data_IF_941651905412
#
_entry.id   IF_941651905412
#
_cell.length_a   1.000
_cell.length_b   1.000
_cell.length_c   1.000
_cell.angle_alpha   90.00
_cell.angle_beta   90.00
_cell.angle_gamma   90.00
#
_symmetry.space_group_name_H-M   'P 1'
#
loop_
_entity.id
_entity.type
_entity.pdbx_description
1 polymer ?
#
# COMPACT_ATOMS: atom_id res chain seq x y z
N UNK A 1 7.31 -44.54 32.56
CA UNK A 1 8.32 -43.77 32.85
C UNK A 1 9.22 -43.51 31.93
N UNK A 2 10.26 -44.35 31.74
CA UNK A 2 11.17 -44.38 30.79
C UNK A 2 10.90 -44.12 29.10
N UNK A 3 9.43 -44.75 28.57
CA UNK A 3 9.40 -43.93 27.46
C UNK A 3 8.69 -42.90 27.68
N UNK A 4 8.51 -42.22 28.66
CA UNK A 4 8.31 -40.79 28.94
C UNK A 4 9.34 -39.83 29.01
N UNK A 5 10.45 -40.55 29.70
CA UNK A 5 11.42 -39.82 29.52
C UNK A 5 12.80 -39.70 28.61
N UNK A 6 12.55 -40.71 27.32
CA UNK A 6 13.09 -40.64 26.14
C UNK A 6 12.40 -39.24 25.59
N UNK A 7 10.73 -39.36 25.07
CA UNK A 7 9.75 -38.53 24.68
C UNK A 7 10.86 -36.78 24.82
N UNK A 8 10.77 -36.90 26.22
CA UNK A 8 11.24 -35.40 26.59
C UNK A 8 12.67 -35.05 25.98
N UNK A 9 13.43 -36.59 26.42
CA UNK A 9 14.83 -36.24 25.91
C UNK A 9 15.40 -35.96 24.82
N UNK A 10 14.44 -36.87 23.97
CA UNK A 10 14.22 -36.22 22.08
C UNK A 10 14.06 -35.05 22.08
N UNK A 11 12.88 -34.40 22.34
CA UNK A 11 12.13 -33.35 22.50
C UNK A 11 13.66 -32.13 22.29
N UNK A 12 13.74 -32.02 23.95
CA UNK A 12 15.25 -31.41 24.43
C UNK A 12 16.48 -31.67 22.87
N UNK A 13 16.61 -32.69 22.80
CA UNK A 13 18.39 -32.64 21.94
C UNK A 13 17.27 -31.87 20.81
N UNK A 14 16.21 -32.08 20.06
CA UNK A 14 16.08 -31.32 18.74
C UNK A 14 15.52 -30.64 19.30
N UNK A 15 14.97 -29.57 20.03
CA UNK A 15 15.33 -28.20 20.19
C UNK A 15 16.48 -27.23 20.36
N UNK A 16 17.40 -28.39 20.98
CA UNK A 16 18.87 -27.99 20.94
C UNK A 16 19.65 -27.73 19.76
N UNK A 17 18.87 -28.52 18.90
CA UNK A 17 20.01 -28.91 17.56
C UNK A 17 18.96 -27.56 16.67
N UNK A 18 17.75 -27.63 17.17
CA UNK A 18 17.08 -26.29 15.86
C UNK A 18 17.31 -25.42 16.15
N UNK A 19 17.34 -24.70 17.45
CA UNK A 19 17.39 -23.06 17.73
C UNK A 19 18.79 -22.51 16.69
N UNK A 20 19.84 -23.30 17.17
CA UNK A 20 21.01 -22.21 16.19
C UNK A 20 20.34 -22.57 14.61
N UNK A 21 19.82 -23.28 14.26
CA UNK A 21 19.12 -23.22 12.60
C UNK A 21 18.52 -22.27 12.43
N UNK A 22 17.72 -22.54 13.22
CA UNK A 22 16.38 -21.07 13.39
C UNK A 22 17.17 -19.63 13.78
N UNK A 23 18.18 -19.68 14.51
CA UNK A 23 19.17 -18.18 15.01
C UNK A 23 19.14 -17.69 13.10
N UNK A 24 20.04 -18.62 12.79
CA UNK A 24 20.74 -18.28 11.67
C UNK A 24 19.60 -18.12 10.24
N UNK A 25 18.90 -19.03 10.48
CA UNK A 25 17.81 -18.23 9.35
C UNK A 25 17.03 -17.31 9.55
N UNK A 26 16.39 -17.29 11.08
CA UNK A 26 16.03 -15.38 11.50
C UNK A 26 17.47 -14.54 10.93
N UNK A 27 18.79 -14.46 11.24
CA UNK A 27 19.59 -13.20 11.22
C UNK A 27 19.39 -13.44 9.21
N UNK A 28 19.64 -14.83 8.86
CA UNK A 28 19.59 -14.33 7.38
C UNK A 28 18.14 -13.93 6.41
N UNK A 29 16.81 -14.26 6.95
CA UNK A 29 15.48 -13.42 7.24
C UNK A 29 15.75 -12.21 7.33
N UNK A 30 16.15 -11.76 8.63
CA UNK A 30 16.62 -10.03 8.97
C UNK A 30 17.52 -9.31 7.62
N UNK A 31 18.46 -9.94 7.66
CA UNK A 31 19.28 -9.39 6.59
C UNK A 31 18.58 -9.11 5.18
N UNK A 32 17.97 -10.30 4.50
CA UNK A 32 17.30 -10.03 3.30
C UNK A 32 15.53 -9.83 3.42
N UNK A 33 15.41 -8.94 4.13
CA UNK A 33 13.99 -8.57 4.73
C UNK A 33 13.35 -9.50 4.79
N UNK A 34 13.21 -10.87 4.99
CA UNK A 34 11.83 -11.88 5.51
C UNK A 34 11.83 -11.42 6.76
N UNK A 35 11.26 -10.22 7.39
CA UNK A 35 10.72 -10.35 8.87
C UNK A 35 9.75 -11.51 9.10
N UNK A 36 9.97 -12.05 9.45
CA UNK A 36 8.71 -13.60 10.10
C UNK A 36 7.64 -12.79 11.06
N UNK A 37 6.26 -12.70 10.91
CA UNK A 37 5.12 -12.20 11.91
C UNK A 37 5.80 -12.69 13.29
N UNK A 38 5.34 -11.83 14.39
CA UNK A 38 5.68 -11.97 15.45
C UNK A 38 4.36 -12.81 15.98
N UNK A 39 4.13 -13.55 16.42
CA UNK A 39 3.63 -15.09 17.37
C UNK A 39 2.77 -14.42 18.42
N UNK A 40 1.90 -13.36 18.60
CA UNK A 40 1.35 -12.64 19.71
C UNK A 40 -0.19 -13.08 20.26
N UNK A 41 -0.26 -12.99 21.70
CA UNK A 41 -2.09 -13.36 21.70
C UNK A 41 -3.22 -12.18 20.83
N UNK A 42 -2.60 -11.47 20.05
CA UNK A 42 -3.62 -10.51 19.30
C UNK A 42 -3.37 -11.15 18.05
N UNK A 43 -2.35 -11.87 17.72
CA UNK A 43 -2.60 -12.37 16.27
C UNK A 43 -3.81 -13.55 16.39
N UNK A 44 -3.84 -14.06 17.46
CA UNK A 44 -5.15 -15.02 17.59
C UNK A 44 -6.19 -14.40 17.95
N UNK A 45 -6.20 -13.51 18.12
CA UNK A 45 -7.85 -12.92 18.71
C UNK A 45 -8.08 -12.22 17.04
N UNK A 46 -7.44 -11.97 16.45
CA UNK A 46 -7.25 -11.36 15.14
C UNK A 46 -7.88 -12.72 13.62
N UNK A 47 -7.09 -13.96 14.17
CA UNK A 47 -7.38 -14.90 13.44
C UNK A 47 -8.24 -15.97 13.54
N UNK A 48 -8.69 -15.94 14.91
CA UNK A 48 -9.35 -16.85 15.42
C UNK A 48 -8.91 -18.36 15.86
N UNK A 49 -9.95 -19.25 16.29
CA UNK A 49 -8.44 -20.51 16.51
C UNK A 49 -8.21 -21.04 15.36
N UNK A 50 -8.82 -21.75 14.38
CA UNK A 50 -8.41 -21.99 13.75
C UNK A 50 -7.37 -21.15 12.56
N UNK A 51 -7.66 -20.21 12.59
CA UNK A 51 -6.65 -19.36 12.10
C UNK A 51 -5.67 -19.38 12.31
N UNK A 52 -5.00 -18.87 13.82
CA UNK A 52 -3.80 -19.21 14.07
C UNK A 52 -3.26 -20.91 14.77
N UNK A 53 -3.99 -21.71 14.51
CA UNK A 53 -3.41 -23.14 14.72
C UNK A 53 -2.67 -23.16 13.19
N UNK A 54 -3.42 -22.92 11.90
CA UNK A 54 -2.93 -23.04 10.66
C UNK A 54 -1.52 -22.03 10.70
N UNK A 55 -1.76 -20.98 11.44
CA UNK A 55 -0.39 -19.48 11.49
C UNK A 55 0.90 -20.52 11.85
N UNK A 56 0.34 -20.98 13.37
CA UNK A 56 1.57 -22.24 14.07
C UNK A 56 1.92 -23.68 13.27
N UNK A 57 1.01 -23.92 12.46
CA UNK A 57 1.83 -25.04 11.43
C UNK A 57 2.41 -24.71 10.47
N UNK A 58 2.65 -24.22 9.73
CA UNK A 58 3.26 -23.73 8.77
C UNK A 58 2.34 -23.95 7.30
N UNK A 59 1.15 -23.74 7.81
CA UNK A 59 -0.18 -23.75 6.25
C UNK A 59 -1.01 -22.17 6.34
N UNK A 60 -0.13 -21.03 7.20
CA UNK A 60 -0.48 -19.68 7.14
C UNK A 60 -0.75 -19.15 5.42
N UNK A 61 -0.01 -19.53 4.14
CA UNK A 61 -0.12 -18.96 2.78
C UNK A 61 -1.17 -19.62 2.74
N UNK A 62 -1.47 -21.28 2.45
CA UNK A 62 -3.07 -21.78 1.77
C UNK A 62 -3.86 -20.99 2.42
N UNK A 63 -3.99 -20.82 3.50
CA UNK A 63 -5.16 -20.40 4.61
C UNK A 63 -5.57 -18.86 3.63
N UNK A 64 -4.00 -18.02 3.79
CA UNK A 64 -4.50 -16.74 3.42
C UNK A 64 -5.30 -16.74 1.91
N UNK A 65 -4.49 -17.61 1.20
CA UNK A 65 -4.98 -17.77 -0.29
C UNK A 65 -6.47 -18.14 -0.51
N UNK A 66 -6.75 -18.98 0.45
CA UNK A 66 -8.03 -19.20 0.58
C UNK A 66 -9.37 -18.69 1.32
N UNK A 67 -8.92 -17.65 1.93
CA UNK A 67 -9.91 -16.28 2.30
C UNK A 67 -9.68 -15.52 1.37
N UNK A 68 -8.63 -15.18 0.46
CA UNK A 68 -8.44 -14.17 -0.72
C UNK A 68 -9.41 -14.59 -1.75
N UNK A 69 -9.66 -16.21 -1.95
CA UNK A 69 -10.69 -16.31 -3.11
C UNK A 69 -12.10 -16.44 -2.39
N UNK A 70 -12.44 -16.30 -0.75
CA UNK A 70 -13.70 -16.24 -0.27
C UNK A 70 -13.69 -14.62 -0.30
N UNK A 71 -12.84 -13.70 0.09
CA UNK A 71 -12.35 -12.20 -0.04
C UNK A 71 -13.60 -11.92 -1.36
N UNK A 72 -12.97 -12.50 -2.64
CA UNK A 72 -13.54 -12.50 -4.02
C UNK A 72 -14.82 -12.51 -3.87
N UNK A 73 -15.41 -13.27 -3.38
CA UNK A 73 -16.90 -14.22 -3.45
C UNK A 73 -17.87 -13.08 -2.71
N UNK A 74 -17.21 -12.47 -1.67
CA UNK A 74 -17.78 -11.75 -0.76
C UNK A 74 -18.41 -10.17 -1.62
N UNK A 75 -16.79 -10.00 -2.45
CA UNK A 75 -17.05 -8.83 -3.32
C UNK A 75 -17.88 -8.76 -4.11
N UNK A 76 -17.98 -10.14 -4.90
CA UNK A 76 -18.75 -10.01 -6.29
C UNK A 76 -20.11 -9.92 -5.81
N UNK A 77 -20.89 -10.75 -4.55
CA UNK A 77 -22.04 -10.53 -3.61
C UNK A 77 -21.92 -9.03 -3.08
N UNK A 78 -21.35 -8.03 -3.16
CA UNK A 78 -20.99 -6.72 -2.41
C UNK A 78 -21.29 -6.97 -0.86
N UNK A 79 -20.73 -7.78 -0.36
CA UNK A 79 -20.67 -8.44 1.43
C UNK A 79 -19.87 -7.20 2.14
N UNK A 80 -19.45 -5.92 1.57
CA UNK A 80 -17.80 -5.04 2.12
C UNK A 80 -17.88 -5.01 3.19
N UNK A 81 -18.47 -5.25 4.76
CA UNK A 81 -18.32 -5.29 6.01
C UNK A 81 -17.28 -7.11 5.53
N UNK A 82 -17.82 -8.21 5.27
CA UNK A 82 -17.13 -9.55 5.16
C UNK A 82 -15.43 -9.41 3.92
N UNK A 83 -15.93 -8.38 3.23
CA UNK A 83 -14.60 -8.37 2.28
C UNK A 83 -13.51 -7.60 3.11
N UNK A 84 -13.92 -6.66 4.27
CA UNK A 84 -13.24 -5.91 5.24
C UNK A 84 -12.40 -6.96 6.07
N UNK A 85 -13.51 -7.70 6.80
CA UNK A 85 -12.56 -8.87 7.30
C UNK A 85 -11.68 -10.00 6.61
N UNK A 86 -12.05 -10.51 5.86
CA UNK A 86 -11.55 -11.58 5.20
C UNK A 86 -10.43 -11.01 4.83
N UNK A 87 -10.33 -9.56 3.94
CA UNK A 87 -8.92 -8.51 4.25
C UNK A 87 -7.92 -8.03 5.53
N UNK A 88 -8.56 -7.99 6.60
CA UNK A 88 -7.54 -8.00 7.54
C UNK A 88 -7.11 -9.00 7.78
N UNK A 89 -7.37 -11.07 7.59
CA UNK A 89 -7.21 -11.55 8.07
C UNK A 89 -6.05 -12.09 7.07
N UNK A 90 -6.30 -11.91 5.90
CA UNK A 90 -5.23 -12.33 5.04
C UNK A 90 -3.78 -11.30 4.90
N UNK A 91 -4.19 -10.18 4.93
CA UNK A 91 -2.97 -9.41 5.43
C UNK A 91 -2.13 -9.52 6.91
N UNK A 92 -2.77 -10.11 7.57
CA UNK A 92 -2.46 -10.58 8.75
C UNK A 92 -1.48 -11.85 9.09
N UNK A 93 -2.35 -12.56 8.29
CA UNK A 93 -1.66 -14.18 7.76
C UNK A 93 -0.59 -13.92 6.81
N UNK A 94 -0.43 -13.45 5.86
CA UNK A 94 1.02 -13.22 5.03
C UNK A 94 1.12 -11.06 4.92
N UNK A 95 1.57 -10.65 5.70
CA UNK A 95 1.99 -9.63 6.03
C UNK A 95 2.60 -8.87 4.73
N UNK A 96 3.65 -9.62 4.15
CA UNK A 96 4.30 -9.77 2.92
C UNK A 96 4.41 -9.15 1.48
N UNK A 97 2.78 -10.42 1.64
CA UNK A 97 2.12 -10.06 0.01
C UNK A 97 1.72 -8.92 -0.28
N UNK A 98 2.35 -8.19 -0.97
CA UNK A 98 1.66 -6.68 -1.77
C UNK A 98 0.36 -6.67 -1.98
N UNK A 99 -0.01 -7.42 -2.74
CA UNK A 99 -1.39 -8.23 -3.80
C UNK A 99 -2.54 -7.95 -2.78
N UNK A 100 -2.37 -8.19 -1.15
CA UNK A 100 -3.65 -8.41 -0.49
C UNK A 100 -3.44 -7.23 0.34
N UNK A 101 -2.47 -6.20 0.33
CA UNK A 101 -2.60 -4.74 1.06
C UNK A 101 -3.19 -3.54 -0.47
N UNK A 102 -2.70 -3.67 -1.53
CA UNK A 102 -2.90 -3.10 -2.52
C UNK A 102 -4.33 -3.55 -3.14
N UNK A 103 -4.92 -5.13 -2.74
CA UNK A 103 -6.16 -4.94 -3.08
C UNK A 103 -7.78 -4.85 -1.95
N UNK A 104 -6.86 -4.77 -0.84
CA UNK A 104 -7.90 -4.31 0.30
C UNK A 104 -8.28 -3.34 0.04
N UNK A 105 -6.93 -1.99 0.31
CA UNK A 105 -6.98 -0.84 -0.18
C UNK A 105 -7.72 -0.43 -1.30
N UNK A 106 -7.74 -1.33 -2.40
CA UNK A 106 -8.35 -1.14 -3.73
C UNK A 106 -9.89 -1.40 -3.42
N UNK A 107 -10.19 -2.54 -2.92
CA UNK A 107 -12.14 -2.36 -2.73
C UNK A 107 -12.33 -1.71 -1.58
N UNK A 108 -11.76 -1.15 -0.88
CA UNK A 108 -11.75 -0.24 0.00
C UNK A 108 -12.33 1.21 -0.25
N UNK A 109 -11.38 1.57 -0.64
CA UNK A 109 -10.91 3.47 -0.88
C UNK A 109 -12.19 3.40 -2.79
N UNK A 110 -12.27 2.83 -3.82
CA UNK A 110 -12.91 2.52 -4.57
C UNK A 110 -13.66 1.70 -4.47
N UNK A 111 -14.03 0.64 -4.36
CA UNK A 111 -15.86 -0.21 -4.71
C UNK A 111 -16.54 0.13 -3.06
N UNK A 112 -16.29 -0.34 -2.34
CA UNK A 112 -16.99 -0.02 -0.89
C UNK A 112 -17.30 1.75 -1.31
N UNK A 113 -16.10 2.39 -1.19
CA UNK A 113 -16.83 3.44 -0.96
C UNK A 113 -17.88 4.35 -1.82
N UNK A 114 -17.75 3.98 -3.76
CA UNK A 114 -18.52 4.21 -4.43
C UNK A 114 -19.73 3.35 -4.11
N UNK A 115 -19.86 2.09 -3.31
CA UNK A 115 -21.17 1.21 -3.58
C UNK A 115 -21.87 2.53 -2.27
N UNK A 116 -21.16 2.77 -1.36
CA UNK A 116 -21.35 3.58 -0.51
C UNK A 116 -22.56 4.87 -0.52
N UNK A 117 -21.81 5.49 -1.44
CA UNK A 117 -21.94 6.76 -2.08
C UNK A 117 -23.19 7.09 -2.88
N UNK A 118 -23.42 5.75 -3.43
CA UNK A 118 -24.89 5.40 -4.21
C UNK A 118 -25.73 4.53 -4.02
N UNK A 119 -25.90 3.92 -2.43
CA UNK A 119 -26.61 3.14 -1.85
C UNK A 119 -28.21 4.10 -1.54
N UNK A 120 -29.19 3.76 -2.74
CA UNK A 120 -30.47 4.24 -2.47
C UNK A 120 -31.25 4.03 -1.78
N UNK A 121 -30.67 2.83 -0.43
CA UNK A 121 -31.73 2.46 0.79
C UNK A 121 -31.10 3.71 1.90
N UNK A 122 -30.11 4.58 1.42
CA UNK A 122 -29.75 5.59 2.62
C UNK A 122 -30.11 6.60 2.06
N UNK A 123 -31.69 7.47 2.08
CA UNK A 123 -31.34 8.51 1.75
C UNK A 123 -30.84 9.80 1.84
N UNK A 124 -30.35 9.97 2.79
CA UNK A 124 -29.42 10.97 3.56
C UNK A 124 -28.21 11.01 2.78
N UNK A 125 -28.06 12.09 1.72
CA UNK A 125 -26.46 12.25 1.43
C UNK A 125 -25.59 12.70 1.78
N UNK A 126 -25.67 13.26 3.58
CA UNK A 126 -24.70 13.72 4.40
C UNK A 126 -24.30 12.31 5.12
N UNK A 127 -24.68 10.89 5.15
CA UNK A 127 -24.59 9.58 5.88
C UNK A 127 -24.40 9.15 4.58
N UNK A 128 -24.52 9.04 3.72
CA UNK A 128 -23.42 8.61 2.22
C UNK A 128 -21.97 8.90 2.33
N UNK A 129 -21.97 10.18 2.02
CA UNK A 129 -20.71 10.79 2.10
C UNK A 129 -19.76 10.40 3.26
N UNK A 130 -20.35 10.77 4.68
CA UNK A 130 -19.67 10.06 5.76
C UNK A 130 -19.24 8.64 5.80
N UNK A 131 -20.23 7.60 5.12
CA UNK A 131 -19.68 6.17 4.84
C UNK A 131 -18.31 6.31 4.01
N UNK A 132 -18.59 7.00 2.54
CA UNK A 132 -17.71 6.99 1.60
C UNK A 132 -15.94 7.44 2.47
N UNK A 133 -16.09 8.40 2.87
CA UNK A 133 -14.78 9.04 3.70
C UNK A 133 -14.29 7.67 5.02
N UNK A 134 -15.62 6.93 5.68
CA UNK A 134 -15.17 5.90 6.38
C UNK A 134 -14.41 4.93 5.66
N UNK A 135 -14.64 4.57 4.21
CA UNK A 135 -13.62 3.54 3.43
C UNK A 135 -12.67 4.15 2.88
N UNK A 136 -12.57 5.27 2.16
CA UNK A 136 -11.15 5.84 2.27
C UNK A 136 -10.27 6.07 3.28
N UNK A 137 -10.28 6.04 4.58
CA UNK A 137 -9.52 5.91 5.70
C UNK A 137 -9.40 4.35 5.80
N UNK A 138 -10.16 3.45 5.64
CA UNK A 138 -10.03 2.03 5.18
C UNK A 138 -9.11 1.52 4.71
N UNK A 139 -9.02 2.38 3.62
CA UNK A 139 -8.39 1.96 2.51
C UNK A 139 -6.97 2.45 2.91
N UNK A 140 -6.67 3.26 3.18
CA UNK A 140 -5.57 4.59 4.01
C UNK A 140 -4.70 3.63 4.70
N UNK A 141 -5.73 3.00 5.35
CA UNK A 141 -5.24 2.17 6.77
C UNK A 141 -4.39 0.82 6.21
N UNK A 142 -5.06 0.50 4.94
CA UNK A 142 -4.27 -0.82 4.74
C UNK A 142 -2.85 -0.21 4.02
N UNK A 143 -2.82 0.96 3.20
CA UNK A 143 -1.81 1.02 2.68
C UNK A 143 -0.33 1.19 3.58
N UNK A 144 -1.05 2.09 4.65
CA UNK A 144 0.16 2.41 5.66
C UNK A 144 0.01 1.19 6.19
N UNK A 145 -0.26 0.26 6.62
CA UNK A 145 0.17 -0.89 7.64
C UNK A 145 1.05 -1.61 6.26
N UNK A 146 0.55 -1.75 5.12
CA UNK A 146 1.02 -2.39 3.82
C UNK A 146 2.70 -1.69 4.17
N UNK A 147 2.74 -1.06 4.01
CA UNK A 147 3.94 -0.16 3.71
C UNK A 147 4.96 -0.29 5.18
N UNK A 148 4.39 -0.23 6.20
CA UNK A 148 5.00 -0.98 7.43
C UNK A 148 5.80 -2.03 7.60
N UNK A 149 4.91 -2.88 6.93
CA UNK A 149 5.27 -4.25 6.65
C UNK A 149 6.52 -4.44 5.57
N UNK A 150 5.63 -3.65 4.28
CA UNK A 150 6.77 -4.07 2.70
C UNK A 150 7.01 -2.55 2.86
N UNK A 151 8.71 -1.66 3.68
CA UNK A 151 9.08 -0.44 3.49
C UNK A 151 9.71 -0.17 2.30
N UNK A 152 10.19 -1.44 1.75
CA UNK A 152 10.70 -1.53 0.20
C UNK A 152 10.50 -1.49 -0.87
N UNK A 153 9.41 -1.79 -0.76
CA UNK A 153 8.23 -1.92 -2.22
C UNK A 153 7.15 -0.71 -2.79
N UNK A 154 7.53 0.00 -3.57
CA UNK A 154 7.36 0.84 -4.45
C UNK A 154 5.80 1.20 -4.66
N UNK A 155 5.31 -0.62 -4.93
CA UNK A 155 3.53 -0.41 -5.17
C UNK A 155 2.76 0.21 -4.12
N UNK A 156 3.13 0.27 -3.03
CA UNK A 156 2.39 0.53 -1.89
C UNK A 156 2.11 2.35 -1.56
N UNK A 157 3.59 2.61 -2.34
CA UNK A 157 3.78 4.34 -2.38
C UNK A 157 3.26 4.97 -3.21
N UNK A 158 3.07 3.94 -4.49
CA UNK A 158 2.10 4.34 -5.57
C UNK A 158 1.11 4.22 -5.37
N UNK A 159 0.34 3.30 -4.64
CA UNK A 159 -0.96 3.17 -4.39
C UNK A 159 -1.53 4.12 -3.53
N UNK A 160 -0.69 4.47 -1.92
CA UNK A 160 -0.80 5.98 -1.44
C UNK A 160 -0.68 6.80 -2.27
N UNK A 161 0.09 7.44 -2.59
CA UNK A 161 -0.29 8.60 -3.75
C UNK A 161 -1.20 8.98 -4.59
N UNK A 162 -2.11 7.32 -5.14
CA UNK A 162 -3.01 7.57 -6.04
C UNK A 162 -4.13 8.09 -5.56
N UNK A 163 -4.31 7.34 -3.94
CA UNK A 163 -5.18 7.69 -2.80
C UNK A 163 -5.26 8.79 -2.79
N UNK A 164 -4.52 9.18 -2.03
CA UNK A 164 -3.96 11.12 -1.49
C UNK A 164 -4.77 11.74 -3.02
N UNK A 165 -3.98 11.34 -4.10
CA UNK A 165 -4.56 12.76 -5.26
C UNK A 165 -6.20 12.12 -5.48
N UNK A 166 -6.83 11.29 -5.94
CA UNK A 166 -8.02 10.72 -6.11
C UNK A 166 -9.01 11.16 -5.17
N UNK A 167 -8.89 10.84 -4.02
CA UNK A 167 -9.97 10.34 -2.62
C UNK A 167 -9.80 12.06 -2.13
N UNK A 168 -8.90 12.26 -1.58
CA UNK A 168 -8.65 13.41 -0.53
C UNK A 168 -8.00 14.81 -1.35
N UNK A 169 -8.17 14.47 -2.99
CA UNK A 169 -7.22 15.73 -3.54
C UNK A 169 -6.38 16.37 -2.51
N UNK A 170 -5.45 15.83 -2.13
CA UNK A 170 -4.52 16.08 -1.03
C UNK A 170 -2.89 16.01 -2.28
N UNK A 171 -2.87 17.06 -2.87
CA UNK A 171 -1.27 16.66 -3.88
C UNK A 171 -0.14 16.93 -2.88
N UNK A 172 0.04 17.26 -2.05
CA UNK A 172 0.91 17.71 -1.41
C UNK A 172 1.32 16.17 -0.63
N UNK A 173 0.87 15.56 -0.43
CA UNK A 173 0.78 13.84 0.11
C UNK A 173 1.11 13.66 -0.99
N UNK A 174 0.12 13.22 -1.89
CA UNK A 174 0.46 12.65 -3.22
C UNK A 174 1.93 12.66 -4.55
N UNK A 175 2.51 14.04 -4.17
CA UNK A 175 3.83 14.22 -4.53
C UNK A 175 4.77 13.93 -3.71
N UNK A 176 4.59 13.48 -2.54
CA UNK A 176 5.56 13.21 -1.27
C UNK A 176 5.63 11.63 -1.54
N UNK A 177 4.63 10.78 -1.67
CA UNK A 177 4.34 9.69 -1.59
C UNK A 177 5.11 8.81 -3.21
N UNK A 178 4.52 9.99 -4.15
CA UNK A 178 5.67 9.58 -5.31
C UNK A 178 6.55 9.56 -5.73
N UNK A 179 6.83 11.15 -5.08
CA UNK A 179 8.78 10.93 -4.77
C UNK A 179 8.94 9.82 -4.37
N UNK A 180 8.41 9.61 -2.94
CA UNK A 180 9.01 8.57 -1.93
C UNK A 180 9.15 7.48 -3.25
N UNK A 181 8.02 6.66 -3.93
CA UNK A 181 8.03 5.77 -4.78
C UNK A 181 9.33 6.06 -6.27
N UNK A 182 9.72 6.91 -6.13
CA UNK A 182 10.50 7.24 -7.62
C UNK A 182 12.09 7.33 -7.27
N UNK A 183 12.15 7.01 -5.46
CA UNK A 183 13.60 6.47 -5.16
C UNK A 183 14.07 5.44 -4.85
N UNK A 184 13.20 4.09 -5.32
CA UNK A 184 13.31 2.83 -5.38
C UNK A 184 14.27 2.46 -6.74
N UNK A 185 15.48 1.43 -6.66
CA UNK A 185 16.16 1.52 -7.91
C UNK A 185 15.13 0.85 -9.28
N UNK A 186 14.13 0.16 -9.03
CA UNK A 186 13.50 -0.44 -9.94
C UNK A 186 12.18 0.49 -10.39
N UNK A 187 12.38 1.87 -9.65
CA UNK A 187 11.32 2.54 -9.97
C UNK A 187 11.45 3.35 -11.83
N UNK A 188 9.93 3.04 -12.30
CA UNK A 188 9.52 3.88 -13.07
C UNK A 188 9.65 4.95 -13.31
N UNK A 189 10.29 5.51 -14.72
CA UNK A 189 10.18 7.19 -14.56
C UNK A 189 9.58 7.30 -14.50
N UNK A 190 7.68 7.18 -14.48
CA UNK A 190 6.94 7.92 -14.45
C UNK A 190 6.50 8.47 -13.12
N UNK A 191 7.22 7.57 -11.90
CA UNK A 191 6.97 8.43 -10.45
C UNK A 191 7.57 9.93 -10.17
N UNK A 192 8.78 9.88 -10.92
CA UNK A 192 9.06 11.11 -10.71
C UNK A 192 8.51 12.16 -11.37
N UNK A 193 7.64 12.36 -12.76
CA UNK A 193 6.82 13.05 -13.34
C UNK A 193 5.48 12.99 -12.45
N UNK A 194 4.92 11.84 -11.52
CA UNK A 194 3.46 12.01 -10.62
C UNK A 194 3.52 12.92 -9.52
N UNK A 195 5.09 13.00 -9.39
CA UNK A 195 5.41 13.64 -7.84
C UNK A 195 5.28 15.20 -8.63
N UNK A 196 5.96 15.46 -9.69
CA UNK A 196 5.78 16.98 -9.98
C UNK A 196 5.09 17.57 -10.70
N UNK A 197 4.16 16.14 -11.38
CA UNK A 197 2.46 16.78 -11.57
C UNK A 197 1.43 17.07 -10.69
N UNK A 198 1.80 16.67 -9.51
CA UNK A 198 0.96 16.48 -8.10
C UNK A 198 1.40 18.03 -7.90
N UNK A 199 2.85 17.95 -7.59
CA UNK A 199 3.59 18.93 -6.94
C UNK A 199 2.74 20.47 -7.42
N UNK A 200 2.82 20.55 -8.87
CA UNK A 200 2.38 21.98 -9.73
C UNK A 200 0.99 22.30 -9.61
N UNK A 201 0.17 21.07 -8.53
CA UNK A 201 -1.21 21.71 -7.95
C UNK A 201 -0.92 22.09 -6.73
N UNK A 202 0.35 22.28 -6.04
CA UNK A 202 0.14 23.01 -4.69
C UNK A 202 0.24 24.56 -4.14
N UNK A 203 -0.47 25.33 -4.24
CA UNK A 203 -0.83 26.65 -4.08
C UNK A 203 0.67 26.91 -2.83
N UNK A 204 1.29 28.01 -3.31
CA UNK A 204 2.56 28.69 -2.68
C UNK A 204 4.03 27.58 -2.87
N UNK A 205 3.49 26.65 -3.83
CA UNK A 205 4.94 26.03 -4.02
C UNK A 205 5.02 26.47 -5.62
N UNK A 206 4.83 27.47 -6.24
CA UNK A 206 4.65 27.01 -7.49
C UNK A 206 6.13 26.93 -7.80
N UNK A 207 7.13 27.98 -7.74
CA UNK A 207 8.26 28.02 -8.21
C UNK A 207 9.16 26.47 -8.05
N UNK A 208 8.80 25.76 -6.91
CA UNK A 208 9.85 24.80 -6.66
C UNK A 208 9.26 23.68 -7.91
N UNK A 209 7.79 23.66 -8.16
CA UNK A 209 7.35 22.28 -9.01
C UNK A 209 7.73 23.35 -10.04
N UNK A 210 7.65 24.47 -10.61
CA UNK A 210 8.41 24.88 -11.97
C UNK A 210 9.51 23.96 -11.76
N UNK A 211 10.81 24.45 -11.16
CA UNK A 211 11.92 24.40 -11.36
C UNK A 211 11.80 22.61 -11.55
N UNK A 212 10.83 21.60 -10.86
CA UNK A 212 11.21 20.21 -11.24
C UNK A 212 10.69 20.07 -12.41
N UNK A 213 9.48 20.26 -12.75
CA UNK A 213 9.37 20.19 -13.57
C UNK A 213 10.00 20.57 -14.99
N UNK A 214 10.99 21.68 -14.96
CA UNK A 214 11.69 22.23 -15.80
C UNK A 214 13.34 21.26 -15.68
N UNK A 215 13.58 20.85 -14.75
CA UNK A 215 14.61 19.80 -14.60
C UNK A 215 14.09 18.36 -15.36
N UNK A 216 13.11 17.93 -15.01
CA UNK A 216 12.34 16.76 -16.00
C UNK A 216 11.95 17.27 -17.41
N UNK A 217 11.79 18.31 -18.02
CA UNK A 217 11.74 18.60 -19.01
C UNK A 217 12.97 18.61 -19.84
N UNK A 218 14.54 19.15 -19.26
CA UNK A 218 15.70 19.21 -19.70
C UNK A 218 16.30 17.77 -19.71
N UNK A 219 15.76 17.01 -19.40
CA UNK A 219 16.58 15.78 -19.00
C UNK A 219 16.53 14.49 -20.78
N UNK A 220 15.24 15.38 -21.25
CA UNK A 220 15.43 14.78 -22.47
C UNK A 220 13.77 15.12 -23.36
N UNK A 221 13.37 14.93 -24.69
CA UNK A 221 12.78 14.62 -25.70
C UNK A 221 11.55 13.58 -24.61
N UNK A 222 12.04 11.91 -23.95
CA UNK A 222 11.29 11.15 -23.67
C UNK A 222 10.57 12.08 -22.25
N UNK A 223 10.77 12.93 -21.62
CA UNK A 223 10.03 12.95 -20.70
C UNK A 223 9.06 14.54 -21.12
N UNK A 224 9.27 14.91 -22.10
CA UNK A 224 8.61 16.44 -22.33
C UNK A 224 6.54 15.52 -23.28
N UNK A 225 6.36 15.34 -22.07
CA UNK A 225 5.08 14.72 -22.55
C UNK A 225 3.60 15.71 -22.22
N UNK A 226 2.93 15.69 -22.58
CA UNK A 226 1.72 16.74 -22.97
C UNK A 226 1.56 17.51 -21.62
N UNK A 227 0.90 16.15 -20.54
CA UNK A 227 0.98 16.31 -18.71
C UNK A 227 2.21 17.52 -18.65
N UNK A 228 3.22 17.12 -18.90
CA UNK A 228 4.52 17.72 -18.38
C UNK A 228 4.57 19.54 -18.98
N UNK A 229 4.34 19.48 -20.30
CA UNK A 229 4.53 20.45 -21.31
C UNK A 229 2.94 21.40 -20.47
N UNK A 230 1.92 20.70 -20.38
CA UNK A 230 0.40 21.62 -20.21
C UNK A 230 1.15 22.33 -18.67
N UNK A 231 1.81 21.34 -17.82
CA UNK A 231 1.14 21.93 -16.20
C UNK A 231 2.91 23.43 -16.44
N UNK A 232 3.85 23.04 -16.84
CA UNK A 232 5.21 23.49 -16.92
C UNK A 232 4.66 25.27 -17.41
N UNK A 233 4.21 25.38 -18.86
CA UNK A 233 3.75 26.34 -19.63
C UNK A 233 2.63 27.02 -18.60
N UNK A 234 1.67 26.62 -17.81
CA UNK A 234 0.75 27.07 -16.73
C UNK A 234 1.59 27.65 -15.90
N UNK A 235 2.48 26.85 -15.34
CA UNK A 235 3.81 27.63 -14.14
C UNK A 235 4.17 28.90 -15.18
N UNK A 236 5.12 28.78 -16.00
CA UNK A 236 5.47 30.08 -16.30
C UNK A 236 4.77 31.20 -16.48
N UNK A 237 3.04 31.07 -17.32
CA UNK A 237 1.85 31.86 -17.07
C UNK A 237 1.58 32.55 -15.60
N UNK A 238 1.62 31.47 -14.49
CA UNK A 238 1.38 31.93 -13.15
C UNK A 238 2.99 32.99 -12.29
N UNK A 239 3.65 32.44 -12.57
CA UNK A 239 5.02 32.80 -12.37
C UNK A 239 5.49 34.11 -12.93
N UNK A 240 4.73 34.61 -14.30
CA UNK A 240 5.16 35.70 -15.12
C UNK A 240 6.72 35.32 -15.65
N UNK A 241 6.87 34.18 -15.48
CA UNK A 241 8.43 33.65 -16.56
C UNK A 241 8.63 34.95 -17.70
N UNK A 242 10.19 35.41 -17.73
CA UNK A 242 10.13 36.26 -19.00
C UNK A 242 10.29 34.66 -19.81
N UNK A 243 9.80 35.38 -21.23
CA UNK A 243 9.66 34.45 -22.88
C UNK A 243 11.31 34.03 -22.99
N UNK A 244 11.99 34.20 -23.02
CA UNK A 244 13.55 33.65 -22.94
C UNK A 244 13.62 32.93 -22.41
N UNK A 245 13.27 32.48 -21.68
CA UNK A 245 13.35 31.29 -20.38
C UNK A 245 12.11 30.34 -20.46
N UNK A 246 11.21 30.82 -21.05
CA UNK A 246 10.42 30.02 -21.25
C UNK A 246 10.51 28.74 -22.36
N UNK A 247 9.63 27.68 -21.94
CA UNK A 247 9.88 26.38 -22.33
C UNK A 247 9.38 26.53 -24.20
N UNK A 248 9.72 26.32 -24.92
CA UNK A 248 8.93 26.50 -26.99
C UNK A 248 7.58 26.40 -27.26
N UNK A 249 7.02 27.10 -27.83
CA UNK A 249 5.61 27.10 -28.14
C UNK A 249 5.13 25.77 -28.87
N UNK A 250 6.37 25.02 -29.73
CA UNK A 250 6.22 24.12 -30.51
C UNK A 250 6.64 22.89 -29.85
#
# INVERSE_FOLDING_TARGET
MIRAILVVVILIVLGALKVPIERDLAALHRKEHFRGVEFNLDLREKLGQLGFVAALSGFRAIVADGLFIQAHVAWERTEWGRVLLLFRQVTTLQPRVILFWDMAAWHMAWNAAVAAMNDKSQPRLALRVKAQREYFALGKDFLERGIKNNPDRLQLYEALARLYKEKYKDHEHAAEFYAKAATFPDAPSYEQRFSAYEHSYCEGREREAYEQLRQLYDEGVKERLPTLITRLKFLENKLGIPQDQRIPDK
#
